data_IF_834135221848
#
_entry.id   IF_834135221848
#
_cell.length_a   1.000
_cell.length_b   1.000
_cell.length_c   1.000
_cell.angle_alpha   90.00
_cell.angle_beta   90.00
_cell.angle_gamma   90.00
#
_symmetry.space_group_name_H-M   'P 1'
#
loop_
_entity.id
_entity.type
_entity.pdbx_description
1 polymer ?
#
# COMPACT_ATOMS: atom_id res chain seq x y z
N UNK A 1 8.19 3.11 -13.67
CA UNK A 1 8.03 2.78 -12.58
C UNK A 1 7.77 4.35 -11.61
N UNK A 2 5.89 3.73 -11.13
CA UNK A 2 5.31 4.76 -10.00
C UNK A 2 6.12 4.89 -8.88
N UNK A 3 6.10 3.74 -8.43
CA UNK A 3 6.81 4.10 -6.97
C UNK A 3 7.17 2.59 -6.19
N UNK A 4 7.30 2.10 -5.29
CA UNK A 4 7.73 1.27 -4.58
C UNK A 4 6.46 0.99 -3.14
N UNK A 5 5.58 0.21 -2.82
CA UNK A 5 4.38 0.04 -2.03
C UNK A 5 4.83 -0.64 -1.17
N UNK A 6 4.49 -0.65 0.02
CA UNK A 6 4.53 -1.22 1.02
C UNK A 6 4.07 -1.02 2.53
N UNK A 7 3.61 -2.09 3.23
CA UNK A 7 2.53 -2.03 3.92
C UNK A 7 3.79 -2.12 5.77
N UNK A 8 3.15 -1.59 6.56
CA UNK A 8 3.84 -1.29 7.84
C UNK A 8 2.45 -1.55 9.29
N UNK A 9 2.25 -2.82 9.89
CA UNK A 9 1.83 -2.65 11.02
C UNK A 9 2.34 -1.80 11.74
N UNK A 10 1.33 -0.48 12.39
CA UNK A 10 1.31 0.33 13.13
C UNK A 10 0.49 0.20 14.57
N UNK A 11 1.08 0.14 15.44
CA UNK A 11 0.31 -0.10 16.76
C UNK A 11 -0.34 1.47 16.74
N UNK A 12 -1.78 1.14 17.41
CA UNK A 12 -2.64 2.53 17.20
C UNK A 12 -2.96 2.76 18.90
N UNK A 13 -2.18 3.36 19.63
CA UNK A 13 -2.87 3.49 20.80
C UNK A 13 -4.25 3.81 21.73
N UNK A 14 -4.29 4.76 20.39
CA UNK A 14 -5.65 5.48 20.90
C UNK A 14 -6.87 4.94 20.03
N UNK A 15 -7.26 4.03 19.67
CA UNK A 15 -7.99 2.84 18.80
C UNK A 15 -9.34 3.42 19.75
N UNK A 16 -10.37 4.29 19.09
CA UNK A 16 -11.57 4.11 19.69
C UNK A 16 -12.43 2.76 19.52
N UNK A 17 -13.42 2.66 20.57
CA UNK A 17 -13.44 1.67 21.31
C UNK A 17 -14.19 1.13 20.57
N UNK A 18 -15.21 1.47 19.51
CA UNK A 18 -15.72 0.97 18.13
C UNK A 18 -14.93 0.61 17.88
N UNK A 19 -13.94 0.11 17.28
CA UNK A 19 -13.15 -0.02 16.33
C UNK A 19 -12.22 -1.15 17.24
N UNK A 20 -11.99 -1.42 18.55
CA UNK A 20 -11.35 -2.11 19.20
C UNK A 20 -11.34 -3.68 18.65
N UNK A 21 -12.56 -4.21 18.33
CA UNK A 21 -12.93 -5.55 17.80
C UNK A 21 -11.64 -5.94 16.71
N UNK A 22 -12.05 -5.39 15.47
CA UNK A 22 -11.17 -5.24 14.32
C UNK A 22 -10.60 -5.19 14.47
N UNK A 23 -9.80 -4.67 15.00
CA UNK A 23 -8.18 -3.70 14.60
C UNK A 23 -6.91 -4.54 16.25
N UNK A 24 -8.01 -5.76 17.00
CA UNK A 24 -7.10 -6.42 18.04
C UNK A 24 -6.36 -7.32 17.39
N UNK A 25 -5.18 -7.41 18.13
CA UNK A 25 -4.72 -8.92 18.11
C UNK A 25 -4.89 -9.58 19.41
N UNK A 26 -4.19 -10.72 19.44
CA UNK A 26 -4.25 -11.91 20.53
C UNK A 26 -3.93 -11.89 21.70
N UNK A 27 -3.04 -10.30 21.74
CA UNK A 27 -2.50 -9.74 22.60
C UNK A 27 -3.21 -8.88 23.27
N UNK A 28 -4.12 -8.27 22.65
CA UNK A 28 -5.08 -7.19 23.41
C UNK A 28 -4.74 -5.98 22.32
N UNK A 29 -3.38 -5.68 21.55
CA UNK A 29 -2.62 -4.40 21.10
C UNK A 29 -3.47 -4.13 20.03
N UNK A 30 -3.96 -3.08 19.80
CA UNK A 30 -4.55 -2.51 18.36
C UNK A 30 -3.30 -2.14 17.79
N UNK A 31 -3.65 -2.26 16.51
CA UNK A 31 -2.67 -2.33 14.89
C UNK A 31 -3.46 -1.66 13.97
N UNK A 32 -3.41 -0.68 13.09
CA UNK A 32 -3.59 -0.48 11.74
C UNK A 32 -2.84 -0.36 10.79
N UNK A 33 -2.95 -0.79 9.77
CA UNK A 33 -2.05 -1.00 8.52
C UNK A 33 -1.70 0.21 8.07
N UNK A 34 -0.31 0.94 7.96
CA UNK A 34 -0.08 1.89 7.28
C UNK A 34 0.26 1.59 5.93
N UNK A 35 -0.25 2.03 4.77
CA UNK A 35 0.53 2.21 3.65
C UNK A 35 0.98 3.21 2.71
N UNK A 36 2.18 2.67 2.08
CA UNK A 36 2.78 4.38 1.61
C UNK A 36 3.69 3.73 -0.01
N UNK A 37 3.32 4.57 -0.65
CA UNK A 37 4.45 4.74 -1.76
C UNK A 37 5.35 5.14 -1.91
N UNK A 38 6.09 5.31 -1.98
CA UNK A 38 7.73 6.14 -2.34
C UNK A 38 8.40 5.99 -3.79
N UNK A 39 8.56 7.41 -4.56
CA UNK A 39 9.67 7.18 -5.30
C UNK A 39 10.29 6.65 -5.25
N UNK A 40 11.44 7.11 -6.57
CA UNK A 40 12.75 6.85 -7.16
C UNK A 40 13.55 7.65 -5.59
N UNK A 41 13.25 8.94 -5.28
CA UNK A 41 14.01 9.74 -4.96
C UNK A 41 13.74 9.84 -3.04
N UNK A 42 12.95 8.54 -3.07
CA UNK A 42 12.48 8.47 -1.49
C UNK A 42 11.64 9.63 -1.33
N UNK A 43 10.55 10.28 -2.34
CA UNK A 43 9.24 10.76 -1.83
C UNK A 43 8.21 10.18 -1.43
N UNK A 44 7.66 9.99 -0.56
CA UNK A 44 6.73 10.14 -0.02
C UNK A 44 5.44 10.58 -0.72
N UNK A 45 4.40 10.12 -1.73
CA UNK A 45 3.14 10.80 -2.36
C UNK A 45 1.85 10.38 -1.99
N UNK A 46 2.09 8.82 -1.51
CA UNK A 46 0.80 8.30 -1.00
C UNK A 46 1.23 7.64 0.65
N UNK A 47 -0.02 7.80 1.12
CA UNK A 47 -0.02 7.04 2.46
C UNK A 47 -1.48 7.14 2.38
N UNK A 48 -2.04 5.79 3.17
CA UNK A 48 -3.29 5.11 3.42
C UNK A 48 -3.21 4.50 4.73
N UNK A 49 -4.15 4.49 5.86
CA UNK A 49 -4.81 3.74 6.65
C UNK A 49 -5.90 3.32 6.78
N UNK A 50 -6.46 2.46 7.19
CA UNK A 50 -7.60 1.77 7.69
C UNK A 50 -7.97 0.39 7.71
N UNK A 51 -6.65 -0.18 7.07
CA UNK A 51 -6.79 -1.25 7.03
C UNK A 51 -6.66 -2.31 8.38
N UNK A 52 -7.54 -3.21 8.81
CA UNK A 52 -7.49 -4.23 10.18
C UNK A 52 -6.33 -5.55 9.26
N UNK A 53 -5.50 -5.58 10.81
CA UNK A 53 -4.52 -6.43 10.65
C UNK A 53 -4.57 -7.47 10.34
N UNK A 54 -5.36 -8.20 10.01
CA UNK A 54 -5.56 -9.71 9.23
C UNK A 54 -5.34 -9.48 7.91
N UNK A 55 -5.13 -8.47 7.24
CA UNK A 55 -5.19 -8.46 5.88
C UNK A 55 -3.80 -8.68 5.13
N UNK A 56 -3.64 -9.25 4.09
CA UNK A 56 -2.48 -9.48 3.73
C UNK A 56 -2.46 -8.36 2.47
N UNK A 57 -1.21 -8.05 1.75
CA UNK A 57 -1.10 -6.99 1.29
C UNK A 57 -1.77 -6.48 -0.14
N UNK A 58 -2.28 -7.95 -0.69
CA UNK A 58 -3.33 -7.92 -1.85
C UNK A 58 -4.91 -7.16 -1.68
N UNK A 59 -5.49 -7.58 -0.01
CA UNK A 59 -6.41 -7.02 0.14
C UNK A 59 -6.13 -5.35 0.80
N UNK A 60 -4.91 -5.22 1.36
CA UNK A 60 -5.29 -3.92 1.27
C UNK A 60 -4.65 -3.10 -0.03
N UNK A 61 -4.18 -4.06 -1.15
CA UNK A 61 -4.33 -2.79 -2.19
C UNK A 61 -5.79 -2.85 -2.79
N UNK A 62 -6.10 -3.83 -2.82
CA UNK A 62 -8.04 -3.47 -3.28
C UNK A 62 -8.70 -2.76 -2.33
N UNK A 63 -8.18 -2.13 -1.30
CA UNK A 63 -9.22 -0.70 -0.66
C UNK A 63 -8.69 0.03 -0.66
N UNK A 64 -7.48 0.10 -1.26
CA UNK A 64 -6.65 1.84 -1.31
C UNK A 64 -7.15 2.36 -2.81
N UNK A 65 -7.62 3.85 -2.69
CA UNK A 65 -7.75 4.63 -3.43
C UNK A 65 -6.84 4.88 -4.77
N UNK A 66 -5.99 4.19 -4.53
CA UNK A 66 -4.74 4.89 -5.60
C UNK A 66 -4.91 3.68 -6.75
N UNK A 67 -5.39 2.06 -6.02
CA UNK A 67 -5.15 1.27 -6.89
C UNK A 67 -6.52 1.20 -7.86
N UNK A 68 -7.81 1.81 -7.48
CA UNK A 68 -9.48 1.69 -7.74
C UNK A 68 -9.19 2.52 -9.33
N UNK A 69 -8.63 3.96 -9.39
CA UNK A 69 -8.17 4.34 -10.63
C UNK A 69 -7.35 3.42 -11.91
N UNK A 70 -6.24 2.75 -11.24
CA UNK A 70 -5.90 1.98 -12.06
C UNK A 70 -6.89 0.63 -12.62
N UNK A 71 -7.82 0.39 -11.64
CA UNK A 71 -8.71 -0.86 -11.71
C UNK A 71 -9.36 -0.38 -12.61
N UNK A 72 -9.90 0.86 -12.45
CA UNK A 72 -11.12 1.01 -13.24
C UNK A 72 -10.50 1.69 -14.89
N UNK A 73 -9.43 1.70 -15.36
CA UNK A 73 -8.94 2.31 -16.32
C UNK A 73 -8.76 3.91 -16.65
N UNK A 74 -9.14 4.55 -15.67
CA UNK A 74 -9.18 5.65 -15.51
C UNK A 74 -7.42 6.23 -15.00
N UNK A 75 -6.62 5.26 -14.50
CA UNK A 75 -5.34 5.79 -14.29
C UNK A 75 -4.38 6.62 -15.22
N UNK A 76 -3.69 7.78 -14.57
CA UNK A 76 -3.22 8.38 -15.90
C UNK A 76 -1.99 7.75 -16.52
N UNK A 77 -1.89 8.01 -18.26
CA UNK A 77 -0.80 7.30 -19.09
C UNK A 77 0.87 8.05 -18.48
N UNK A 78 1.94 7.15 -18.03
CA UNK A 78 2.83 7.13 -17.47
C UNK A 78 4.00 6.64 -18.55
N UNK A 79 4.94 7.52 -18.56
CA UNK A 79 6.00 6.78 -19.75
C UNK A 79 7.01 7.05 -18.92
N UNK A 80 8.04 6.13 -18.80
CA UNK A 80 9.74 6.21 -18.14
C UNK A 80 10.55 5.08 -19.02
N UNK A 81 11.48 5.41 -19.13
CA UNK A 81 12.46 4.60 -19.32
C UNK A 81 13.25 3.78 -18.36
N UNK A 82 14.00 2.89 -18.83
CA UNK A 82 14.80 1.81 -17.83
C UNK A 82 15.85 1.04 -18.95
N UNK A 83 16.86 1.46 -19.09
CA UNK A 83 17.84 0.80 -20.03
C UNK A 83 17.89 1.10 -21.01
N UNK A 84 17.59 2.15 -21.50
CA UNK A 84 17.18 2.72 -23.07
C UNK A 84 15.97 1.71 -24.13
N UNK A 85 15.25 1.64 -22.88
CA UNK A 85 13.66 0.85 -22.80
C UNK A 85 12.53 1.63 -22.70
N UNK A 86 11.46 2.51 -23.46
CA UNK A 86 11.30 2.87 -22.83
C UNK A 86 9.38 2.12 -22.82
N UNK A 87 8.76 1.99 -21.77
CA UNK A 87 7.51 1.64 -21.44
C UNK A 87 6.57 2.37 -20.89
N UNK A 88 5.33 2.39 -21.56
CA UNK A 88 4.03 2.84 -21.30
C UNK A 88 2.96 2.17 -20.69
N UNK A 89 3.56 1.22 -19.86
CA UNK A 89 2.45 0.71 -18.59
C UNK A 89 3.00 1.27 -17.43
N UNK A 90 2.08 1.96 -16.26
CA UNK A 90 2.40 2.12 -14.94
C UNK A 90 2.60 1.04 -14.32
N UNK A 91 3.47 0.43 -13.35
CA UNK A 91 3.69 -0.41 -12.52
C UNK A 91 4.18 -0.07 -11.10
N UNK A 92 3.61 -0.25 -10.01
CA UNK A 92 4.29 -0.14 -8.69
C UNK A 92 5.24 -1.48 -8.46
N UNK A 93 6.24 -1.36 -7.44
CA UNK A 93 6.92 -2.21 -6.77
C UNK A 93 6.40 -2.85 -5.55
N UNK A 94 6.37 -3.57 -5.08
CA UNK A 94 5.60 -4.58 -3.86
C UNK A 94 6.64 -5.54 -3.12
N UNK A 95 6.38 -5.32 -1.40
CA UNK A 95 7.35 -6.70 -0.81
C UNK A 95 7.36 -8.20 -1.11
N UNK A 96 7.95 -8.17 -1.18
CA UNK A 96 8.44 -10.30 -1.10
C UNK A 96 7.90 -10.90 -1.76
N UNK A 97 7.73 -10.42 -3.14
CA UNK A 97 8.54 -11.63 -4.62
C UNK A 97 9.91 -12.08 -4.64
N UNK A 98 10.61 -11.91 -3.14
CA UNK A 98 12.11 -12.80 -3.40
C UNK A 98 11.47 -14.51 -3.75
N UNK A 99 11.79 -14.68 -4.57
CA UNK A 99 12.16 -16.14 -4.80
C UNK A 99 12.81 -16.68 -3.91
N UNK A 100 12.64 -17.65 -2.71
CA UNK A 100 13.37 -18.08 -1.71
C UNK A 100 14.72 -19.16 -2.55
#
# INVERSE_FOLDING_TARGET
MIGSIDCIHWQWKNCPTTWQEDYGNRKGQKNIILKAVAGFNIWVWHAFFGVARWQNDLNVLGQSPVFNNVLRGEASNISYEINNTVYWNCYYLANSIYLR
#
